data_IF_246579390581
#
_entry.id   IF_246579390581
#
_cell.length_a   1.000
_cell.length_b   1.000
_cell.length_c   1.000
_cell.angle_alpha   90.00
_cell.angle_beta   90.00
_cell.angle_gamma   90.00
#
_symmetry.space_group_name_H-M   'P 1'
#
loop_
_entity.id
_entity.type
_entity.pdbx_description
1 polymer ?
#
# COMPACT_ATOMS: atom_id res chain seq x y z
N UNK A 1 -4.63 4.62 -6.92
CA UNK A 1 -3.52 3.78 -6.44
C UNK A 1 -2.68 3.68 -8.13
N UNK A 2 -1.51 3.76 -7.68
CA UNK A 2 -1.17 4.27 -9.37
C UNK A 2 0.12 2.76 -8.90
N UNK A 3 0.28 2.41 -9.98
CA UNK A 3 1.44 1.09 -10.05
C UNK A 3 2.24 0.49 -11.49
N UNK A 4 3.40 0.96 -11.87
CA UNK A 4 3.86 1.03 -13.23
C UNK A 4 2.86 1.77 -14.05
N UNK A 5 2.21 1.75 -15.33
CA UNK A 5 1.60 1.93 -16.21
C UNK A 5 -0.27 2.41 -15.81
N UNK A 6 -0.52 1.44 -14.25
CA UNK A 6 -1.71 1.15 -14.52
C UNK A 6 -2.08 2.22 -13.25
N UNK A 7 -3.22 2.58 -13.39
CA UNK A 7 -3.76 3.69 -12.41
C UNK A 7 -5.44 3.21 -12.44
N UNK A 8 -5.57 3.05 -10.97
CA UNK A 8 -7.21 2.40 -10.46
C UNK A 8 -7.65 3.19 -9.17
N UNK A 9 -8.79 3.68 -9.13
CA UNK A 9 -9.45 4.07 -7.72
C UNK A 9 -9.29 2.89 -7.22
N UNK A 10 -8.76 3.23 -5.31
CA UNK A 10 -8.17 2.13 -4.26
C UNK A 10 -8.89 2.81 -3.43
N UNK A 11 -9.20 1.92 -2.24
CA UNK A 11 -9.36 1.99 -0.82
C UNK A 11 -8.51 1.47 0.72
N UNK A 12 -8.02 1.92 1.44
CA UNK A 12 -7.28 1.23 1.88
C UNK A 12 -8.58 0.37 2.84
N UNK A 13 -8.71 -1.01 2.94
CA UNK A 13 -9.68 -1.75 3.77
C UNK A 13 -9.42 -1.99 4.96
N UNK A 14 -7.94 -2.07 5.77
CA UNK A 14 -7.51 -2.43 6.91
C UNK A 14 -5.95 -1.61 6.65
N UNK A 15 -5.91 -1.43 8.10
CA UNK A 15 -3.92 -0.70 8.42
C UNK A 15 -3.65 -1.80 9.59
N UNK A 16 -3.03 -3.24 9.34
CA UNK A 16 -3.06 -3.93 10.09
C UNK A 16 -1.96 -3.74 11.38
N UNK A 17 -0.29 -2.72 10.77
CA UNK A 17 0.38 -2.74 11.49
C UNK A 17 0.53 -1.32 11.04
N UNK A 18 0.89 -0.36 12.61
CA UNK A 18 1.31 1.08 12.54
C UNK A 18 2.67 0.64 12.74
N UNK A 19 3.88 1.22 12.13
CA UNK A 19 5.07 0.93 12.99
C UNK A 19 6.13 2.32 12.36
N UNK A 20 6.46 2.36 13.90
CA UNK A 20 7.68 3.81 14.15
C UNK A 20 8.94 3.28 12.70
N UNK A 21 9.20 4.37 11.89
CA UNK A 21 10.13 4.24 10.71
C UNK A 21 11.34 4.23 10.88
N UNK A 22 11.66 4.60 12.01
CA UNK A 22 13.08 4.64 12.57
C UNK A 22 13.69 3.65 13.96
N UNK A 23 12.75 2.82 14.28
CA UNK A 23 12.91 1.81 15.36
C UNK A 23 12.49 0.87 14.97
N UNK A 24 11.67 0.36 13.94
CA UNK A 24 10.65 -0.47 13.16
C UNK A 24 9.16 -1.67 14.38
N UNK A 25 9.24 -0.48 15.77
CA UNK A 25 8.50 -1.10 16.49
C UNK A 25 6.96 -0.83 16.41
N UNK A 26 6.27 -1.97 16.34
CA UNK A 26 4.63 -1.72 16.11
C UNK A 26 4.28 -0.65 17.16
N UNK A 27 3.69 0.52 16.66
CA UNK A 27 3.26 1.20 17.57
C UNK A 27 1.75 0.96 17.82
N UNK A 28 0.89 0.56 16.47
CA UNK A 28 -0.27 0.18 16.71
C UNK A 28 -0.93 -0.86 16.11
N UNK A 29 -1.89 -1.86 16.60
CA UNK A 29 -2.11 -2.80 15.59
C UNK A 29 -4.10 -2.57 15.20
N UNK A 30 -4.02 -2.65 13.99
CA UNK A 30 -5.20 -2.80 13.45
C UNK A 30 -5.63 -1.71 13.68
N UNK A 31 -4.32 -0.50 13.39
CA UNK A 31 -5.00 1.27 13.68
C UNK A 31 -5.57 1.89 12.23
N UNK A 32 -6.68 3.00 13.30
CA UNK A 32 -7.41 3.87 11.94
C UNK A 32 -6.59 4.84 10.96
N UNK A 33 -5.05 5.20 11.27
CA UNK A 33 -4.48 5.69 10.33
C UNK A 33 -2.85 5.69 10.04
N UNK A 34 -2.41 6.11 9.55
CA UNK A 34 -0.69 5.99 9.62
C UNK A 34 -0.40 7.90 9.56
N UNK A 35 0.29 8.07 10.31
CA UNK A 35 1.41 9.79 10.36
C UNK A 35 1.74 9.85 9.20
N UNK A 36 2.23 11.66 8.82
CA UNK A 36 3.58 11.38 8.59
C UNK A 36 4.25 10.79 8.93
N UNK A 37 5.70 10.43 7.81
CA UNK A 37 6.48 9.33 8.31
C UNK A 37 6.19 8.18 8.80
N UNK A 38 5.26 7.76 8.99
CA UNK A 38 5.21 5.99 9.66
C UNK A 38 4.83 5.04 8.18
N UNK A 39 5.56 3.70 8.92
CA UNK A 39 5.53 2.68 8.01
C UNK A 39 4.59 1.89 8.73
N UNK A 40 3.51 0.92 7.47
CA UNK A 40 2.40 0.19 7.89
C UNK A 40 2.27 -0.58 6.86
N UNK A 41 1.59 -1.52 7.48
CA UNK A 41 0.84 -2.68 6.18
C UNK A 41 -0.38 -3.13 6.13
N UNK A 42 -0.83 -2.46 5.08
CA UNK A 42 -2.17 -2.33 4.57
C UNK A 42 -2.69 -3.06 3.59
N UNK A 43 -3.80 -3.08 3.43
CA UNK A 43 -4.94 -3.87 2.81
C UNK A 43 -5.33 -2.82 1.76
N UNK A 44 -5.12 -3.11 0.49
CA UNK A 44 -5.52 -2.11 -0.48
C UNK A 44 -6.57 -2.98 -1.21
N UNK A 45 -7.88 -2.14 -1.31
CA UNK A 45 -8.47 -2.75 -2.28
C UNK A 45 -8.94 -1.67 -3.79
N UNK A 46 -8.59 -2.47 -4.98
CA UNK A 46 -8.50 -1.72 -6.44
C UNK A 46 -10.07 -1.71 -6.60
N UNK A 47 -11.18 -1.16 -7.14
CA UNK A 47 -12.34 -0.97 -7.53
C UNK A 47 -12.49 -1.65 -9.07
N UNK A 48 -11.43 -1.60 -9.82
CA UNK A 48 -10.92 -2.16 -10.50
C UNK A 48 -10.05 -3.25 -11.03
N UNK A 49 -9.78 -4.33 -11.38
CA UNK A 49 -8.81 -5.38 -11.93
C UNK A 49 -7.62 -4.63 -12.29
N UNK A 50 -6.73 -4.94 -11.48
CA UNK A 50 -5.26 -4.47 -11.85
C UNK A 50 -4.17 -5.76 -11.75
N UNK A 51 -3.27 -5.41 -13.02
CA UNK A 51 -2.33 -6.10 -13.06
C UNK A 51 -0.80 -5.65 -12.14
N UNK A 52 -0.67 -6.53 -10.88
CA UNK A 52 0.25 -6.35 -9.99
C UNK A 52 1.17 -7.58 -9.62
N UNK A 53 2.50 -7.18 -9.37
CA UNK A 53 2.80 -8.45 -8.59
C UNK A 53 4.22 -8.50 -7.26
N UNK A 54 4.16 -9.13 -6.77
CA UNK A 54 5.28 -8.80 -5.42
C UNK A 54 6.57 -8.55 -5.66
N UNK A 55 6.68 -7.57 -4.87
CA UNK A 55 8.32 -6.86 -5.10
C UNK A 55 9.25 -7.65 -4.97
N UNK A 56 9.22 -9.02 -4.28
CA UNK A 56 9.81 -10.11 -4.01
C UNK A 56 10.15 -10.92 -5.39
N UNK A 57 9.64 -10.84 -6.18
CA UNK A 57 9.31 -11.20 -7.57
C UNK A 57 9.79 -10.79 -8.96
N UNK A 58 8.95 -9.60 -8.81
CA UNK A 58 9.12 -8.13 -10.21
C UNK A 58 9.54 -6.87 -9.34
N UNK A 59 10.64 -6.28 -9.03
CA UNK A 59 10.70 -4.88 -8.32
C UNK A 59 10.27 -4.54 -9.05
N UNK A 60 9.73 -4.02 -10.28
CA UNK A 60 8.84 -2.96 -11.17
C UNK A 60 7.91 -3.24 -11.23
N UNK A 61 7.51 -4.43 -11.20
CA UNK A 61 5.45 -4.20 -10.75
C UNK A 61 5.21 -4.24 -9.35
N UNK A 62 5.94 -4.23 -8.61
CA UNK A 62 5.25 -4.22 -7.06
C UNK A 62 5.53 -2.82 -6.23
N UNK A 63 6.13 -2.17 -6.93
CA UNK A 63 6.19 -0.73 -6.52
C UNK A 63 5.08 0.37 -6.68
N UNK A 64 4.27 0.72 -5.79
CA UNK A 64 2.81 1.58 -5.59
C UNK A 64 3.25 3.12 -5.01
N UNK A 65 2.03 4.15 -5.73
CA UNK A 65 2.21 5.27 -4.87
C UNK A 65 0.86 5.65 -5.09
N UNK A 66 0.43 6.03 -3.86
CA UNK A 66 -1.46 6.20 -3.48
C UNK A 66 -1.24 7.96 -3.95
N UNK A 67 -2.23 8.60 -4.72
CA UNK A 67 -2.21 9.93 -5.30
C UNK A 67 -3.55 10.27 -4.43
N UNK A 68 -3.66 11.63 -4.38
CA UNK A 68 -4.76 12.18 -3.68
C UNK A 68 -4.61 13.65 -4.46
N UNK A 69 -5.61 14.02 -5.21
CA UNK A 69 -5.46 15.54 -5.70
C UNK A 69 -4.46 15.57 -6.28
N UNK A 70 -3.89 14.79 -6.57
CA UNK A 70 -2.61 14.88 -7.78
C UNK A 70 -1.05 14.64 -7.01
N UNK A 71 -1.65 14.63 -5.69
CA UNK A 71 0.11 14.46 -4.97
C UNK A 71 -0.20 13.40 -4.36
N UNK A 72 1.66 12.80 -4.18
CA UNK A 72 1.59 11.15 -4.10
C UNK A 72 1.52 11.55 -2.22
N UNK A 73 0.66 10.24 -1.58
CA UNK A 73 0.56 10.99 -0.22
C UNK A 73 0.99 9.85 0.52
N UNK A 74 1.21 8.56 -0.43
CA UNK A 74 2.17 7.94 0.30
C UNK A 74 2.35 6.69 -0.57
N UNK A 75 4.00 6.24 -0.89
CA UNK A 75 5.00 5.18 -1.39
C UNK A 75 4.64 3.60 -0.74
N UNK A 76 4.93 2.74 -1.52
CA UNK A 76 5.11 1.25 -1.07
C UNK A 76 5.37 0.51 -1.91
N UNK A 77 5.51 -0.81 -1.60
CA UNK A 77 5.41 -2.18 -2.64
C UNK A 77 4.45 -3.10 -1.82
N UNK A 78 4.80 -4.32 -3.33
CA UNK A 78 3.25 -5.13 -2.79
C UNK A 78 4.31 -6.22 -2.33
N UNK A 79 3.77 -6.57 -1.18
CA UNK A 79 4.31 -7.75 -0.24
C UNK A 79 3.52 -9.33 -1.05
N UNK A 80 2.27 -8.72 -0.73
CA UNK A 80 1.13 -10.29 -1.46
C UNK A 80 0.22 -9.70 -1.98
N UNK A 81 -0.30 -10.83 -2.91
CA UNK A 81 -1.57 -10.10 -3.68
C UNK A 81 -2.55 -11.08 -3.44
N UNK A 82 -3.81 -11.01 -2.95
CA UNK A 82 -5.37 -11.35 -2.93
C UNK A 82 -6.09 -11.37 -3.92
N UNK A 83 -6.02 -12.55 -4.42
CA UNK A 83 -7.17 -12.42 -5.60
C UNK A 83 -8.44 -12.74 -4.99
N UNK A 84 -9.71 -11.99 -4.93
CA UNK A 84 -10.85 -12.15 -4.40
C UNK A 84 -11.25 -13.28 -5.79
N UNK A 85 -12.20 -14.13 -4.50
CA UNK A 85 -12.75 -15.50 -5.15
C UNK A 85 -14.38 -15.00 -5.98
#
# INVERSE_FOLDING_TARGET
FRCSTEEAPAKIEKIEERIDSSTLEVLEEDASRLEDTEVGEVIISTENPVVVESFYKTRELGRFVIVRDNDVVAGGIIAHTITGQ
#
